data_IF_032437210772
#
_entry.id   IF_032437210772
#
_cell.length_a   1.000
_cell.length_b   1.000
_cell.length_c   1.000
_cell.angle_alpha   90.00
_cell.angle_beta   90.00
_cell.angle_gamma   90.00
#
_symmetry.space_group_name_H-M   'P 1'
#
loop_
_entity.id
_entity.type
_entity.pdbx_description
1 polymer ?
#
# COMPACT_ATOMS: atom_id res chain seq x y z
N UNK A 1 4.91 5.75 -7.46
CA UNK A 1 5.49 4.15 -6.73
C UNK A 1 6.65 4.34 -6.59
N UNK A 2 7.83 5.00 -7.38
CA UNK A 2 9.33 4.97 -7.53
C UNK A 2 10.00 5.71 -6.01
N UNK A 3 9.12 6.38 -5.65
CA UNK A 3 9.29 6.99 -4.09
C UNK A 3 9.02 6.33 -2.66
N UNK A 4 8.19 5.41 -2.87
CA UNK A 4 7.48 3.93 -1.86
C UNK A 4 8.78 3.26 -1.80
N UNK A 5 9.04 2.56 -2.59
CA UNK A 5 10.23 1.81 -2.83
C UNK A 5 11.24 1.94 -2.10
N UNK A 6 11.71 3.75 -2.97
CA UNK A 6 12.79 4.15 -2.61
C UNK A 6 13.12 4.61 -0.82
N UNK A 7 11.66 4.74 -0.02
CA UNK A 7 11.25 4.87 1.32
C UNK A 7 11.54 3.31 1.78
N UNK A 8 10.63 2.20 0.95
CA UNK A 8 10.96 0.82 1.48
C UNK A 8 12.41 0.91 1.56
N UNK A 9 13.14 0.89 0.75
CA UNK A 9 14.40 0.38 0.70
C UNK A 9 15.43 1.04 1.95
N UNK A 10 15.29 2.59 2.40
CA UNK A 10 15.45 2.92 3.24
C UNK A 10 15.59 2.68 4.64
N UNK A 11 13.93 2.00 4.80
CA UNK A 11 13.76 1.75 6.08
C UNK A 11 14.39 -0.03 6.20
N UNK A 12 14.47 -0.67 5.05
CA UNK A 12 14.15 -2.36 5.44
C UNK A 12 15.70 -2.17 5.52
N UNK A 13 16.93 -1.88 4.61
CA UNK A 13 18.79 -1.90 4.73
C UNK A 13 18.79 -0.76 5.94
N UNK A 14 18.21 -0.09 6.38
CA UNK A 14 18.74 1.04 7.69
C UNK A 14 19.67 1.86 6.71
N UNK A 15 19.65 2.17 5.90
CA UNK A 15 20.19 3.39 5.06
C UNK A 15 20.78 4.71 5.76
N UNK A 16 21.70 4.94 5.63
CA UNK A 16 21.91 6.29 6.37
C UNK A 16 20.92 7.44 5.20
N UNK A 17 21.23 8.58 6.06
CA UNK A 17 19.84 9.71 5.15
C UNK A 17 20.66 10.45 4.09
N UNK A 18 21.95 10.10 4.60
CA UNK A 18 22.71 10.81 2.95
C UNK A 18 24.05 10.05 2.98
N UNK A 19 24.53 9.84 1.48
CA UNK A 19 25.63 9.16 1.30
C UNK A 19 26.84 10.11 0.51
N UNK A 20 27.55 10.28 0.92
CA UNK A 20 29.06 11.10 0.15
C UNK A 20 28.90 10.10 -1.30
N UNK A 21 28.78 10.90 -2.46
CA UNK A 21 29.10 10.21 -3.75
C UNK A 21 29.89 11.57 -4.81
N UNK A 22 31.39 11.02 -4.55
CA UNK A 22 32.42 12.20 -5.30
C UNK A 22 32.43 13.60 -4.40
N UNK A 23 32.47 13.41 -3.47
CA UNK A 23 32.87 14.54 -2.82
C UNK A 23 31.43 15.95 -2.26
N UNK A 24 30.03 15.13 -2.93
CA UNK A 24 28.98 15.86 -2.91
C UNK A 24 28.14 14.88 -1.64
N UNK A 25 27.27 15.52 -0.77
CA UNK A 25 26.35 14.79 0.69
C UNK A 25 25.21 14.87 -0.87
N UNK A 26 25.00 13.52 -1.36
CA UNK A 26 23.37 13.58 -1.95
C UNK A 26 22.08 12.94 -0.97
N UNK A 27 20.90 13.25 -0.83
CA UNK A 27 20.28 12.75 0.11
C UNK A 27 19.90 11.53 -0.74
N UNK A 28 19.90 10.42 0.18
CA UNK A 28 19.63 8.39 -0.37
C UNK A 28 18.73 8.31 -0.76
N UNK A 29 17.71 9.45 -0.77
CA UNK A 29 16.24 8.81 -1.16
C UNK A 29 16.03 9.43 -2.34
N UNK A 30 17.14 10.52 -3.12
CA UNK A 30 16.84 11.14 -4.59
C UNK A 30 18.10 9.94 -5.10
N UNK A 31 18.90 9.80 -4.77
CA UNK A 31 20.02 8.36 -4.77
C UNK A 31 19.09 7.10 -5.47
N UNK A 32 18.14 6.82 -4.86
CA UNK A 32 17.73 5.41 -4.95
C UNK A 32 15.97 6.01 -5.81
N UNK A 33 15.57 7.02 -5.97
CA UNK A 33 14.41 7.54 -6.63
C UNK A 33 14.89 7.44 -8.07
N UNK A 34 16.30 8.06 -8.16
CA UNK A 34 16.75 8.13 -9.74
C UNK A 34 17.58 6.56 -10.33
N UNK A 35 18.01 5.83 -9.21
CA UNK A 35 18.59 4.54 -9.51
C UNK A 35 17.36 3.66 -9.94
N UNK A 36 16.30 4.05 -9.58
CA UNK A 36 14.92 2.66 -9.76
C UNK A 36 14.42 3.38 -11.09
N UNK A 37 14.33 5.10 -11.35
CA UNK A 37 14.22 5.25 -12.63
C UNK A 37 14.97 5.11 -13.67
N UNK A 38 16.17 5.14 -13.77
CA UNK A 38 17.18 4.17 -14.66
C UNK A 38 17.14 3.14 -14.86
N UNK A 39 17.01 2.34 -14.18
CA UNK A 39 16.68 1.20 -14.07
C UNK A 39 15.44 0.75 -14.87
N UNK A 40 14.29 1.10 -14.57
CA UNK A 40 12.81 1.36 -15.06
C UNK A 40 13.18 1.88 -17.30
N UNK A 41 14.27 2.57 -17.01
CA UNK A 41 13.96 3.17 -18.41
C UNK A 41 14.82 2.20 -18.95
N UNK A 42 16.07 2.03 -18.48
CA UNK A 42 16.81 0.87 -19.58
C UNK A 42 16.32 -0.85 -19.53
N UNK A 43 15.41 -1.05 -18.96
CA UNK A 43 14.67 -2.03 -19.71
C UNK A 43 13.18 -1.48 -20.60
N UNK A 44 12.80 -0.73 -20.41
CA UNK A 44 11.97 -0.15 -21.32
C UNK A 44 12.60 -0.30 -22.70
N UNK A 45 13.89 0.50 -22.78
CA UNK A 45 14.58 1.12 -23.65
C UNK A 45 15.15 -0.19 -24.55
N UNK A 46 15.80 -1.64 -23.55
CA UNK A 46 15.93 -2.51 -24.22
C UNK A 46 15.14 -3.75 -25.03
N UNK A 47 13.97 -4.05 -23.82
CA UNK A 47 13.06 -5.19 -24.50
C UNK A 47 11.86 -4.58 -24.04
N UNK A 48 11.19 -3.38 -24.66
CA UNK A 48 9.91 -2.71 -25.03
C UNK A 48 9.39 -3.57 -23.88
N UNK A 49 7.81 -3.34 -24.10
CA UNK A 49 6.57 -3.72 -23.28
C UNK A 49 6.71 -4.97 -22.87
N UNK A 50 7.38 -6.30 -23.74
CA UNK A 50 7.50 -7.41 -23.08
C UNK A 50 8.35 -8.05 -22.08
N UNK A 51 9.37 -6.62 -22.29
CA UNK A 51 10.31 -7.00 -20.72
C UNK A 51 9.55 -6.19 -19.80
N UNK A 52 8.47 -5.58 -19.47
CA UNK A 52 7.43 -5.55 -17.97
C UNK A 52 6.41 -6.59 -17.87
N UNK A 53 6.09 -6.94 -19.01
CA UNK A 53 5.28 -8.05 -18.62
C UNK A 53 5.43 -9.49 -18.38
N UNK A 54 6.63 -9.94 -18.48
CA UNK A 54 7.44 -10.78 -18.45
C UNK A 54 7.65 -11.22 -16.26
N UNK A 55 8.55 -10.35 -16.38
CA UNK A 55 8.84 -10.11 -14.97
C UNK A 55 7.44 -9.94 -13.94
N UNK A 56 6.28 -9.32 -14.36
CA UNK A 56 5.28 -9.38 -13.73
C UNK A 56 4.25 -10.36 -13.79
N UNK A 57 4.48 -11.24 -14.84
CA UNK A 57 3.84 -12.08 -14.53
C UNK A 57 4.44 -13.42 -13.74
N UNK A 58 5.94 -13.70 -13.52
CA UNK A 58 6.77 -13.77 -12.70
C UNK A 58 6.38 -14.16 -11.22
N UNK A 59 6.44 -12.94 -11.56
CA UNK A 59 5.70 -12.23 -9.54
C UNK A 59 4.64 -12.83 -9.24
N UNK A 60 3.71 -12.15 -10.52
CA UNK A 60 2.33 -12.86 -9.95
C UNK A 60 2.26 -14.56 -9.34
N UNK A 61 3.22 -15.10 -10.21
CA UNK A 61 2.92 -16.30 -10.06
C UNK A 61 3.27 -16.95 -8.68
N UNK A 62 3.97 -15.89 -8.39
CA UNK A 62 4.41 -16.52 -6.13
C UNK A 62 4.03 -15.61 -5.83
N UNK A 63 3.37 -14.22 -6.13
CA UNK A 63 2.50 -13.00 -4.70
C UNK A 63 1.21 -13.59 -4.67
N UNK A 64 0.33 -14.17 -5.55
CA UNK A 64 -0.34 -14.18 -5.54
C UNK A 64 -0.96 -15.60 -4.71
N UNK A 65 -0.69 -16.92 -4.27
CA UNK A 65 -0.42 -17.93 -3.93
C UNK A 65 0.22 -17.83 -2.39
N UNK A 66 1.02 -16.71 -2.54
CA UNK A 66 1.32 -15.71 -0.94
C UNK A 66 0.46 -15.40 -0.66
N UNK A 67 -0.35 -14.40 -1.21
CA UNK A 67 -1.55 -13.00 -0.55
C UNK A 67 -2.83 -14.58 0.06
N UNK A 68 -3.17 -15.30 -1.37
CA UNK A 68 -4.29 -16.03 -0.36
C UNK A 68 -3.47 -16.87 0.85
N UNK A 69 -2.16 -17.67 1.16
CA UNK A 69 -1.80 -18.06 2.17
C UNK A 69 -2.53 -16.73 3.11
N UNK A 70 -1.88 -15.95 3.05
CA UNK A 70 -1.70 -14.58 4.31
C UNK A 70 -3.46 -14.44 4.33
N UNK A 71 -4.07 -14.18 3.39
CA UNK A 71 -5.79 -13.99 4.12
C UNK A 71 -6.12 -14.82 4.44
N UNK A 72 -5.92 -16.30 4.38
CA UNK A 72 -5.94 -17.37 4.89
C UNK A 72 -5.37 -17.30 7.12
N UNK A 73 -4.28 -16.76 6.63
CA UNK A 73 -3.77 -17.01 8.04
C UNK A 73 -4.59 -16.02 8.54
N UNK A 74 -4.81 -14.61 8.39
CA UNK A 74 -5.45 -13.67 9.01
C UNK A 74 -6.63 -14.14 9.23
N UNK A 75 -7.66 -14.54 8.84
CA UNK A 75 -8.99 -15.13 8.65
C UNK A 75 -8.93 -16.50 9.78
N UNK A 76 -7.51 -17.17 10.21
CA UNK A 76 -7.48 -18.28 10.83
C UNK A 76 -6.80 -17.78 12.23
N UNK A 77 -6.52 -16.62 12.20
CA UNK A 77 -5.58 -15.96 13.31
C UNK A 77 -6.52 -14.90 14.39
N UNK A 78 -7.46 -14.46 13.72
CA UNK A 78 -8.96 -13.65 13.82
C UNK A 78 -9.71 -14.01 13.80
N UNK A 79 -10.80 -13.91 15.28
CA UNK A 79 -12.38 -14.36 15.16
C UNK A 79 -13.08 -13.70 14.99
N UNK A 80 -13.44 -13.75 13.86
CA UNK A 80 -14.34 -12.79 13.34
C UNK A 80 -15.74 -12.15 14.83
N UNK A 81 -16.30 -13.02 15.20
CA UNK A 81 -17.76 -12.68 15.99
C UNK A 81 -17.18 -12.49 17.15
N UNK A 82 -16.01 -12.62 18.04
CA UNK A 82 -15.21 -12.39 19.29
C UNK A 82 -14.29 -11.94 19.54
N UNK A 83 -13.61 -11.07 18.33
CA UNK A 83 -12.51 -10.21 18.32
C UNK A 83 -13.01 -8.85 17.62
N UNK A 84 -13.04 -9.30 15.88
CA UNK A 84 -13.40 -8.25 15.38
C UNK A 84 -14.54 -7.47 15.37
N UNK A 85 -15.69 -8.26 15.16
CA UNK A 85 -17.06 -7.22 15.25
C UNK A 85 -17.07 -6.27 16.90
N UNK A 86 -16.46 -7.32 17.72
CA UNK A 86 -17.13 -6.22 18.75
C UNK A 86 -15.92 -5.10 18.57
N UNK A 87 -14.89 -5.17 18.81
CA UNK A 87 -13.93 -3.92 18.27
C UNK A 87 -14.42 -3.22 16.89
N UNK A 88 -14.86 -3.33 15.84
CA UNK A 88 -15.48 -2.51 14.74
C UNK A 88 -16.84 -1.72 15.15
N UNK A 89 -17.38 -2.47 16.08
CA UNK A 89 -19.10 -1.82 16.80
C UNK A 89 -18.52 -1.13 18.29
N UNK A 90 -17.57 -1.02 19.00
CA UNK A 90 -17.36 -0.38 19.93
C UNK A 90 -16.37 1.14 19.68
N UNK A 91 -17.16 1.85 18.90
CA UNK A 91 -17.15 3.01 18.66
C UNK A 91 -18.16 4.56 19.35
N UNK A 92 -17.47 5.63 19.12
CA UNK A 92 -18.63 6.60 18.92
C UNK A 92 -19.41 7.04 17.98
N UNK A 93 -20.31 7.31 18.09
CA UNK A 93 -21.64 7.53 17.30
C UNK A 93 -21.21 8.73 16.44
N UNK A 94 -20.65 8.60 15.05
CA UNK A 94 -20.61 9.35 14.06
C UNK A 94 -19.05 8.96 13.49
N UNK A 95 -18.29 8.15 14.18
CA UNK A 95 -17.27 7.36 13.83
C UNK A 95 -17.54 5.52 13.90
N UNK A 96 -19.05 5.13 12.88
CA UNK A 96 -18.81 3.99 13.04
C UNK A 96 -18.03 2.98 11.74
N UNK A 97 -17.01 2.35 11.98
CA UNK A 97 -16.47 1.26 10.76
C UNK A 97 -17.37 0.59 10.22
N UNK A 98 -19.12 -0.23 10.48
CA UNK A 98 -19.53 -0.62 9.61
C UNK A 98 -20.49 -0.14 9.59
N UNK A 99 -21.25 0.63 9.71
CA UNK A 99 -22.23 1.76 9.20
C UNK A 99 -21.89 2.76 8.21
N UNK A 100 -21.99 2.99 6.93
CA UNK A 100 -21.92 3.57 6.34
C UNK A 100 -22.66 4.96 6.11
N UNK A 101 -23.56 5.24 6.91
CA UNK A 101 -24.12 6.50 7.41
C UNK A 101 -23.77 6.90 8.72
N UNK A 102 -23.16 6.48 9.17
CA UNK A 102 -22.83 7.00 10.47
C UNK A 102 -21.33 7.44 10.44
N UNK A 103 -20.40 8.15 9.56
CA UNK A 103 -19.39 8.68 9.40
C UNK A 103 -19.87 9.86 9.09
N UNK A 104 -20.13 10.63 9.90
CA UNK A 104 -20.75 12.24 9.76
C UNK A 104 -18.90 12.62 10.29
N UNK A 105 -18.65 12.02 11.90
CA UNK A 105 -17.66 13.02 12.45
C UNK A 105 -16.32 12.26 12.08
N UNK A 106 -16.34 11.30 11.00
CA UNK A 106 -14.96 11.02 11.23
C UNK A 106 -13.90 11.89 9.90
N UNK A 107 -12.88 11.98 11.12
CA UNK A 107 -11.90 13.32 10.81
C UNK A 107 -11.70 13.01 9.11
N UNK A 108 -11.18 12.07 8.56
CA UNK A 108 -10.51 12.06 7.17
C UNK A 108 -11.77 11.89 6.13
N UNK A 109 -12.87 11.62 6.37
CA UNK A 109 -14.35 11.40 5.74
C UNK A 109 -14.89 12.64 5.38
N UNK A 110 -14.64 12.45 3.24
CA UNK A 110 -15.37 13.81 2.76
C UNK A 110 -16.08 13.50 2.14
N UNK A 111 -17.90 13.44 1.82
CA UNK A 111 -18.51 12.76 0.73
C UNK A 111 -17.96 14.09 -0.80
N UNK A 112 -17.39 14.99 -0.80
CA UNK A 112 -16.78 15.42 -2.00
C UNK A 112 -15.69 14.71 -1.93
N UNK A 113 -14.79 14.37 -1.30
CA UNK A 113 -13.47 13.38 -1.59
C UNK A 113 -13.87 12.13 -2.53
N UNK A 114 -14.95 11.77 -1.92
CA UNK A 114 -15.85 10.46 -2.64
C UNK A 114 -16.04 10.52 -3.99
N UNK A 115 -17.00 11.59 -3.61
CA UNK A 115 -17.50 12.02 -5.75
C UNK A 115 -16.30 12.29 -6.28
N UNK A 116 -15.40 12.88 -5.71
CA UNK A 116 -14.09 13.65 -6.49
C UNK A 116 -12.90 11.61 -6.68
N UNK A 117 -13.10 11.03 -5.72
CA UNK A 117 -12.18 9.86 -6.38
C UNK A 117 -13.18 8.81 -7.08
N UNK A 118 -14.24 8.45 -7.28
CA UNK A 118 -15.70 8.11 -7.96
C UNK A 118 -15.41 8.42 -9.58
N UNK A 119 -15.63 9.63 -9.72
CA UNK A 119 -15.48 10.81 -10.70
C UNK A 119 -14.55 10.90 -11.37
N UNK A 120 -12.85 10.52 -10.73
CA UNK A 120 -11.51 10.61 -11.09
C UNK A 120 -11.62 8.55 -11.65
N UNK A 121 -12.05 7.72 -11.02
CA UNK A 121 -12.08 6.23 -11.53
C UNK A 121 -12.80 6.63 -12.74
N UNK A 122 -14.04 6.89 -12.86
CA UNK A 122 -14.58 6.82 -14.40
C UNK A 122 -13.42 7.46 -15.16
N UNK A 123 -13.66 8.57 -15.49
CA UNK A 123 -12.33 9.26 -16.05
C UNK A 123 -10.82 8.45 -16.17
N UNK A 124 -10.79 7.86 -15.08
CA UNK A 124 -9.04 7.16 -15.79
C UNK A 124 -9.59 5.76 -16.38
N UNK A 125 -10.85 5.34 -16.48
CA UNK A 125 -11.03 4.05 -17.12
C UNK A 125 -11.64 4.60 -18.35
N UNK A 126 -12.17 5.50 -19.13
CA UNK A 126 -12.44 6.15 -19.93
C UNK A 126 -11.17 6.63 -20.45
N UNK A 127 -9.93 6.80 -20.12
CA UNK A 127 -8.84 7.78 -20.07
C UNK A 127 -8.38 6.47 -21.13
N UNK A 128 -6.95 6.69 -22.25
CA UNK A 128 -6.42 5.50 -22.62
C UNK A 128 -4.84 5.31 -21.53
N UNK A 129 -4.95 6.19 -21.04
CA UNK A 129 -3.61 6.21 -19.93
C UNK A 129 -3.37 4.75 -19.26
N UNK A 130 -4.36 4.01 -18.90
CA UNK A 130 -4.37 2.82 -18.43
C UNK A 130 -4.14 1.48 -19.40
N UNK A 131 -4.53 1.70 -20.50
CA UNK A 131 -3.99 0.67 -21.61
C UNK A 131 -3.19 0.41 -22.08
N UNK A 132 -1.91 0.95 -21.70
CA UNK A 132 -0.60 0.95 -22.40
C UNK A 132 -0.01 -0.78 -22.27
N UNK A 133 -0.30 -1.39 -21.22
CA UNK A 133 0.40 -3.11 -21.07
C UNK A 133 -0.73 -3.87 -21.87
N UNK A 134 -2.13 -3.35 -21.76
CA UNK A 134 -2.62 -4.56 -22.06
C UNK A 134 -3.05 -4.26 -23.80
N UNK A 135 -2.14 -3.08 -24.45
CA UNK A 135 -1.85 -2.92 -26.06
C UNK A 135 -1.11 -4.04 -26.89
N UNK A 136 -0.82 -4.50 -25.44
CA UNK A 136 0.52 -5.44 -26.27
C UNK A 136 -0.22 -6.76 -26.61
N UNK A 137 -1.69 -6.96 -26.38
CA UNK A 137 -2.74 -7.92 -26.67
C UNK A 137 -2.60 -8.20 -28.52
N UNK A 138 -2.59 -9.18 -29.15
CA UNK A 138 -2.78 -9.68 -30.62
C UNK A 138 -3.99 -9.23 -31.41
N UNK A 139 -5.38 -8.93 -30.16
CA UNK A 139 -6.63 -8.99 -30.68
C UNK A 139 -7.04 -8.11 -29.24
N UNK A 140 -8.32 -7.18 -30.17
CA UNK A 140 -9.33 -7.24 -28.86
C UNK A 140 -9.89 -7.55 -27.66
N UNK A 141 -10.24 -8.75 -28.55
CA UNK A 141 -10.78 -9.80 -27.40
C UNK A 141 -9.83 -10.70 -26.46
N UNK A 142 -8.46 -10.38 -26.75
CA UNK A 142 -7.48 -10.70 -25.44
C UNK A 142 -7.25 -9.93 -25.12
N UNK A 143 -7.39 -8.32 -25.10
CA UNK A 143 -7.09 -7.01 -24.97
C UNK A 143 -8.06 -6.90 -23.11
N UNK A 144 -9.54 -7.32 -23.84
CA UNK A 144 -10.53 -6.92 -23.22
C UNK A 144 -10.67 -8.40 -21.98
N UNK A 145 -10.28 -9.37 -22.21
CA UNK A 145 -9.94 -10.83 -21.06
C UNK A 145 -8.84 -10.92 -20.18
N UNK A 146 -7.42 -9.68 -21.01
CA UNK A 146 -6.82 -9.48 -20.12
C UNK A 146 -6.99 -8.91 -18.66
N UNK A 147 -7.99 -7.48 -19.53
CA UNK A 147 -8.24 -6.57 -18.52
C UNK A 147 -9.42 -7.26 -17.38
N UNK A 148 -10.65 -7.85 -17.75
CA UNK A 148 -11.07 -8.72 -16.63
C UNK A 148 -10.66 -9.56 -15.57
N UNK A 149 -9.27 -10.54 -16.41
CA UNK A 149 -8.53 -11.46 -15.24
C UNK A 149 -7.92 -10.31 -14.56
N UNK A 150 -7.27 -9.16 -14.99
CA UNK A 150 -6.64 -8.32 -14.32
C UNK A 150 -7.60 -7.91 -13.00
N UNK A 151 -8.58 -7.21 -12.93
CA UNK A 151 -9.63 -6.98 -12.34
C UNK A 151 -9.63 -8.12 -11.10
N UNK A 152 -9.74 -9.29 -11.92
CA UNK A 152 -9.86 -10.62 -11.02
C UNK A 152 -8.84 -10.41 -9.88
N UNK A 153 -7.22 -10.19 -10.35
CA UNK A 153 -6.36 -10.15 -10.00
C UNK A 153 -6.40 -9.40 -8.42
N UNK A 154 -6.32 -7.73 -9.61
CA UNK A 154 -6.86 -7.14 -8.23
C UNK A 154 -7.07 -6.79 -6.63
N UNK A 155 -8.68 -7.75 -7.47
CA UNK A 155 -9.33 -8.10 -6.11
C UNK A 155 -9.19 -8.83 -4.81
N UNK A 156 -7.73 -9.82 -5.32
CA UNK A 156 -7.56 -10.65 -3.90
C UNK A 156 -6.38 -9.11 -3.20
N UNK A 157 -5.47 -8.18 -3.98
CA UNK A 157 -4.75 -7.51 -3.16
C UNK A 157 -5.81 -6.29 -2.34
N UNK A 158 -6.99 -6.12 -2.56
CA UNK A 158 -7.85 -5.10 -2.30
C UNK A 158 -8.34 -5.54 -0.67
N UNK A 159 -8.41 -7.26 -1.04
CA UNK A 159 -9.34 -7.86 0.01
C UNK A 159 -7.88 -8.12 0.99
N UNK A 160 -6.93 -8.34 0.91
CA UNK A 160 -5.54 -8.46 1.68
C UNK A 160 -5.81 -7.39 2.19
N UNK A 161 -5.44 -5.66 1.64
CA UNK A 161 -5.22 -5.28 2.60
C UNK A 161 -6.32 -4.23 3.26
N UNK A 162 -7.80 -4.50 2.89
CA UNK A 162 -8.76 -4.36 3.95
C UNK A 162 -8.67 -5.90 5.08
N UNK A 163 -8.08 -6.67 5.25
CA UNK A 163 -7.99 -7.74 5.93
C UNK A 163 -7.00 -6.95 7.00
N UNK A 164 -5.56 -6.44 6.29
CA UNK A 164 -4.86 -6.01 7.27
C UNK A 164 -4.97 -5.05 7.83
N UNK A 165 -5.60 -3.68 7.22
CA UNK A 165 -6.45 -3.22 8.08
C UNK A 165 -7.13 -3.21 9.45
N UNK A 166 -8.13 -3.89 8.96
CA UNK A 166 -9.02 -4.77 10.36
C UNK A 166 -7.87 -5.28 11.40
N UNK A 167 -7.09 -6.05 10.53
CA UNK A 167 -6.26 -6.88 11.65
C UNK A 167 -5.26 -6.14 12.44
N UNK A 168 -5.25 -5.02 11.80
CA UNK A 168 -4.10 -3.74 13.29
C UNK A 168 -5.00 -3.28 13.85
N UNK A 169 -6.31 -2.63 13.74
CA UNK A 169 -6.94 -1.82 14.44
C UNK A 169 -7.94 -3.04 15.56
N UNK A 170 -8.26 -4.17 15.23
CA UNK A 170 -8.32 -5.07 16.24
C UNK A 170 -7.33 -5.44 17.24
N UNK A 171 -5.92 -5.57 16.63
CA UNK A 171 -4.38 -5.70 17.50
C UNK A 171 -4.07 -4.42 18.37
N UNK A 172 -4.96 -3.18 17.73
CA UNK A 172 -4.38 -2.00 18.62
C UNK A 172 -5.98 -1.82 19.76
N UNK A 173 -6.66 -2.34 19.55
CA UNK A 173 -7.70 -1.69 20.46
C UNK A 173 -8.54 -3.10 21.05
N UNK A 174 -8.46 -4.14 20.70
CA UNK A 174 -8.89 -5.57 21.62
C UNK A 174 -7.99 -5.97 22.86
N UNK A 175 -8.82 -6.09 23.82
CA UNK A 175 -8.09 -6.37 25.02
C UNK A 175 -7.12 -7.86 25.25
N UNK A 176 -7.45 -8.34 24.36
CA UNK A 176 -6.70 -9.62 24.07
C UNK A 176 -5.17 -9.32 23.84
N UNK A 177 -5.00 -8.28 22.74
CA UNK A 177 -3.69 -7.96 22.35
C UNK A 177 -2.81 -6.68 22.87
N UNK A 178 -3.58 -6.38 24.27
CA UNK A 178 -3.29 -5.14 25.23
C UNK A 178 -1.57 -4.98 25.28
N UNK A 179 -1.08 -5.95 25.04
CA UNK A 179 0.51 -6.17 25.98
C UNK A 179 1.15 -5.45 24.30
N UNK A 180 0.89 -6.03 23.59
CA UNK A 180 1.38 -5.63 22.08
C UNK A 180 0.83 -4.86 21.36
N UNK A 181 -0.38 -4.28 21.93
CA UNK A 181 -0.81 -2.50 21.61
C UNK A 181 -0.06 -1.77 22.40
N UNK A 182 0.29 -1.91 23.40
CA UNK A 182 1.02 -1.54 24.21
C UNK A 182 2.98 -0.94 23.47
N UNK A 183 3.00 -1.99 23.36
CA UNK A 183 4.35 -2.08 22.98
C UNK A 183 4.39 -0.90 21.28
N UNK A 184 3.68 -1.72 20.63
CA UNK A 184 3.35 -0.63 19.49
C UNK A 184 3.39 0.42 19.52
N UNK A 185 2.37 0.94 20.58
CA UNK A 185 1.80 2.35 21.15
C UNK A 185 3.49 3.25 21.54
N UNK A 186 4.05 2.52 22.00
CA UNK A 186 5.24 2.77 22.91
C UNK A 186 6.60 3.03 21.97
N UNK A 187 6.56 2.54 20.99
CA UNK A 187 7.63 2.27 20.22
C UNK A 187 6.94 3.53 18.60
N UNK A 188 6.03 3.94 18.62
CA UNK A 188 5.20 4.83 17.66
C UNK A 188 6.01 6.19 18.36
N UNK A 189 5.36 6.30 19.67
CA UNK A 189 5.66 7.50 20.37
C UNK A 189 7.00 7.89 20.50
N UNK A 190 7.68 7.27 20.70
CA UNK A 190 8.99 7.33 20.73
C UNK A 190 9.83 7.51 19.32
N UNK A 191 9.24 6.95 17.88
CA UNK A 191 9.73 7.79 16.76
C UNK A 191 8.97 9.04 16.39
N UNK A 192 7.62 9.54 17.04
CA UNK A 192 7.42 10.54 16.52
C UNK A 192 7.97 11.43 17.49
N UNK A 193 8.08 11.24 18.30
CA UNK A 193 8.70 12.08 19.77
C UNK A 193 10.30 12.44 18.77
N UNK A 194 11.33 11.22 18.59
CA UNK A 194 12.08 11.89 17.95
C UNK A 194 12.41 12.74 16.36
N UNK A 195 11.06 11.98 15.83
CA UNK A 195 11.64 12.82 14.37
C UNK A 195 10.76 14.29 14.66
N UNK A 196 9.97 14.53 16.00
CA UNK A 196 9.68 16.41 16.22
C UNK A 196 10.17 17.19 17.05
N UNK A 197 11.56 16.22 17.18
CA UNK A 197 13.12 17.28 18.04
C UNK A 197 14.14 17.32 17.12
N UNK A 198 13.57 18.70 16.33
CA UNK A 198 14.85 18.82 15.23
C UNK A 198 16.49 18.43 16.19
N UNK A 199 16.86 18.17 15.70
CA UNK A 199 18.35 17.98 15.56
C UNK A 199 18.98 19.13 16.17
N UNK A 200 18.82 20.22 17.06
CA UNK A 200 19.55 21.52 16.90
C UNK A 200 21.17 20.99 17.41
N UNK A 201 21.76 20.60 16.42
CA UNK A 201 23.33 20.45 16.37
C UNK A 201 23.64 22.08 17.21
N UNK A 202 23.30 21.81 18.50
CA UNK A 202 24.30 22.18 19.50
C UNK A 202 25.85 21.82 20.05
N UNK A 203 26.74 22.06 19.15
CA UNK A 203 28.20 22.09 19.48
C UNK A 203 28.81 22.72 18.43
#
# INVERSE_FOLDING_TARGET
MPAVAARFFIYFFDLPERIGFFGCELPTFMLLVVLVLVMAITLICCGGTLTLVIPDAIQGMFCYPLLVVMIVFVLYRFSWSTEIVPVMMDRVAGESFLNPFDVDEMRDFNVFMLVVTFTTMIVHQASWIGAGITSAAKSPHEQKMAGLLGTWRNMLGVIFYLLVAVAVIVVLNHGSFSHEAREIRTRLSTRIADGLVPDDGMR
#
